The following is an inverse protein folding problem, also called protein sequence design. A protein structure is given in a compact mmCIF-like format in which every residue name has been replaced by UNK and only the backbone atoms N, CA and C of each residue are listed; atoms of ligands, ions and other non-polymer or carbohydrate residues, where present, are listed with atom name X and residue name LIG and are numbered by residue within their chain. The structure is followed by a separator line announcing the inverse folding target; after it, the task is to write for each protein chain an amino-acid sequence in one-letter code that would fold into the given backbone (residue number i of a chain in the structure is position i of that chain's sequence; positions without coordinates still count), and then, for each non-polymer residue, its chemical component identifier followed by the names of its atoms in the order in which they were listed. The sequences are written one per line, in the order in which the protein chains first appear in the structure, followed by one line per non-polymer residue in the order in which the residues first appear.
data_IF_827567141464
#
_entry.id   IF_827567141464
#
_cell.length_a   1.000
_cell.length_b   1.000
_cell.length_c   1.000
_cell.angle_alpha   90.00
_cell.angle_beta   90.00
_cell.angle_gamma   90.00
#
_symmetry.space_group_name_H-M   'P 1'
#
loop_
_entity.id
_entity.type
_entity.pdbx_description
1 polymer ?
#
# COMPACT_ATOMS: atom_id res chain seq x y z
N UNK A 1 33.23 50.21 -22.13
CA UNK A 1 32.60 49.97 -21.32
C UNK A 1 31.19 49.60 -21.03
N UNK A 2 30.23 49.93 -22.15
CA UNK A 2 28.50 49.81 -22.49
C UNK A 2 28.55 48.41 -23.14
N UNK A 3 29.56 47.67 -23.79
CA UNK A 3 29.49 46.06 -24.22
C UNK A 3 30.03 44.82 -23.23
N UNK A 4 30.87 45.15 -22.61
CA UNK A 4 30.77 44.46 -21.74
C UNK A 4 30.19 43.87 -20.61
N UNK A 5 29.20 44.98 -20.10
CA UNK A 5 27.76 44.77 -19.19
C UNK A 5 26.86 44.16 -19.85
N UNK A 6 26.70 44.14 -21.16
CA UNK A 6 25.29 42.97 -21.99
C UNK A 6 26.15 41.94 -22.24
N UNK A 7 27.23 41.63 -22.52
CA UNK A 7 27.53 40.20 -22.59
C UNK A 7 27.76 39.47 -21.17
N UNK A 8 27.67 39.98 -20.14
CA UNK A 8 27.46 39.72 -18.69
C UNK A 8 25.83 39.39 -18.01
N UNK A 9 25.48 40.25 -18.44
CA UNK A 9 23.48 40.31 -18.21
C UNK A 9 23.24 39.02 -19.89
N UNK A 10 23.44 38.64 -20.45
CA UNK A 10 22.99 37.50 -21.12
C UNK A 10 23.68 36.57 -20.85
N UNK A 11 24.96 36.19 -20.35
CA UNK A 11 25.59 34.88 -19.92
C UNK A 11 24.46 34.64 -18.53
N UNK A 12 23.95 35.91 -17.27
CA UNK A 12 23.64 35.64 -16.27
C UNK A 12 22.17 34.68 -16.37
N UNK A 13 21.67 35.24 -17.65
CA UNK A 13 20.26 35.25 -18.00
C UNK A 13 20.38 33.25 -18.54
N UNK A 14 21.14 33.36 -19.58
CA UNK A 14 21.14 31.80 -19.56
C UNK A 14 21.72 30.73 -18.96
N UNK A 15 22.27 31.28 -17.59
CA UNK A 15 22.90 30.06 -16.79
C UNK A 15 21.21 30.12 -15.77
N UNK A 16 20.18 31.28 -15.98
CA UNK A 16 19.12 31.16 -14.83
C UNK A 16 18.19 30.27 -15.28
N UNK A 17 18.10 30.10 -16.92
CA UNK A 17 17.10 29.49 -17.92
C UNK A 17 17.96 28.08 -17.55
N UNK A 18 18.75 27.54 -18.02
CA UNK A 18 19.44 26.28 -17.74
C UNK A 18 18.96 25.96 -16.14
N UNK A 19 18.78 26.14 -14.85
CA UNK A 19 18.63 25.89 -14.14
C UNK A 19 17.51 25.65 -13.77
N UNK A 20 16.43 26.32 -14.53
CA UNK A 20 14.63 26.56 -14.34
C UNK A 20 14.80 25.31 -15.20
N UNK A 21 15.42 24.62 -16.14
CA UNK A 21 14.97 23.57 -16.37
C UNK A 21 15.47 22.18 -15.97
N UNK A 22 16.51 22.45 -15.59
CA UNK A 22 17.34 21.25 -14.51
C UNK A 22 16.17 21.04 -13.61
N UNK A 23 15.28 21.61 -12.95
CA UNK A 23 14.64 21.24 -12.19
C UNK A 23 13.29 20.72 -12.54
N UNK A 24 12.82 20.55 -13.75
CA UNK A 24 11.90 20.05 -14.38
C UNK A 24 11.59 18.32 -15.03
N UNK A 25 13.00 18.32 -14.94
CA UNK A 25 13.60 17.06 -15.33
C UNK A 25 13.36 15.94 -14.19
N UNK A 26 13.36 16.18 -12.82
CA UNK A 26 13.81 15.30 -11.69
C UNK A 26 12.36 14.55 -11.38
N UNK A 27 10.93 14.39 -11.89
CA UNK A 27 9.81 13.67 -11.45
C UNK A 27 9.22 13.25 -12.62
N UNK A 28 10.36 12.04 -13.13
CA UNK A 28 9.77 10.88 -13.57
C UNK A 28 10.93 9.25 -13.22
N UNK A 29 10.76 9.48 -12.11
CA UNK A 29 10.85 7.82 -11.66
C UNK A 29 9.78 6.87 -11.38
N UNK A 30 9.98 6.28 -12.83
CA UNK A 30 8.94 4.81 -12.82
C UNK A 30 9.39 4.24 -11.05
N UNK A 31 8.20 4.71 -10.36
CA UNK A 31 7.98 3.46 -9.23
C UNK A 31 8.45 2.46 -9.55
N UNK A 32 9.19 1.50 -8.95
CA UNK A 32 9.42 0.78 -9.45
C UNK A 32 8.80 -0.34 -8.55
N UNK A 33 7.59 -0.06 -7.40
CA UNK A 33 7.43 -0.30 -6.11
C UNK A 33 8.27 -0.35 -5.11
N UNK A 34 7.87 -0.50 -3.98
CA UNK A 34 8.82 -1.06 -2.85
C UNK A 34 9.45 -2.12 -2.49
N UNK A 35 10.23 -2.05 -2.41
CA UNK A 35 11.43 -2.96 -1.45
C UNK A 35 11.10 -3.32 -0.48
N UNK A 36 12.38 -4.63 0.19
CA UNK A 36 12.54 -5.03 2.22
C UNK A 36 13.16 -3.65 2.18
N UNK A 37 13.10 -3.23 3.47
CA UNK A 37 13.65 -1.81 3.69
C UNK A 37 13.48 -0.15 3.14
N UNK A 38 12.65 -0.25 2.59
CA UNK A 38 12.33 1.26 1.83
C UNK A 38 11.25 1.63 3.05
N UNK A 39 11.20 2.97 2.77
CA UNK A 39 10.44 3.76 3.65
C UNK A 39 9.12 3.84 2.83
N UNK A 40 7.78 3.50 2.75
CA UNK A 40 6.63 3.62 2.50
C UNK A 40 6.10 5.29 2.86
N UNK A 41 5.83 5.60 1.94
CA UNK A 41 4.72 6.83 2.57
C UNK A 41 3.52 6.86 2.86
N UNK A 42 3.15 7.55 3.56
CA UNK A 42 2.04 7.54 3.88
C UNK A 42 0.68 8.37 3.02
N UNK A 43 -0.56 7.84 3.53
CA UNK A 43 -1.90 7.90 2.02
C UNK A 43 -2.98 8.86 2.82
N UNK A 44 -3.52 9.33 2.02
CA UNK A 44 -4.79 10.05 2.75
C UNK A 44 -5.94 9.24 1.80
N UNK A 45 -6.98 7.93 2.04
CA UNK A 45 -7.87 7.68 1.28
C UNK A 45 -9.21 7.52 1.54
N UNK A 46 -10.16 7.38 0.90
CA UNK A 46 -11.59 7.21 1.35
C UNK A 46 -12.01 5.45 1.64
N UNK A 47 -12.78 5.80 3.45
CA UNK A 47 -13.32 4.41 4.20
C UNK A 47 -14.65 4.12 3.76
N UNK A 48 -14.62 3.33 3.89
CA UNK A 48 -16.03 2.98 3.65
C UNK A 48 -17.26 3.47 4.22
N UNK A 49 -17.09 3.95 5.34
CA UNK A 49 -17.46 5.04 6.11
C UNK A 49 -17.73 6.36 5.49
N UNK A 50 -17.20 6.83 4.42
CA UNK A 50 -16.66 8.29 4.14
C UNK A 50 -15.93 9.11 4.40
N UNK A 51 -15.15 8.53 5.46
CA UNK A 51 -14.17 9.69 6.28
C UNK A 51 -12.88 9.00 5.72
N UNK A 52 -12.12 10.09 5.57
CA UNK A 52 -10.72 10.07 5.31
C UNK A 52 -9.75 9.29 6.25
N UNK A 53 -8.70 8.37 5.71
CA UNK A 53 -8.37 7.76 6.07
C UNK A 53 -6.93 7.69 6.27
N UNK A 54 -5.63 7.81 7.00
CA UNK A 54 -4.15 7.86 6.65
C UNK A 54 -3.31 7.13 8.02
N UNK A 55 -2.35 6.25 7.54
CA UNK A 55 -1.73 5.92 8.66
C UNK A 55 -1.04 6.40 9.46
N UNK A 56 -0.48 8.16 9.47
CA UNK A 56 -0.35 9.03 10.38
C UNK A 56 -2.01 9.11 11.68
N UNK A 57 -2.87 8.99 11.57
CA UNK A 57 -4.06 8.81 12.34
C UNK A 57 -4.24 7.50 13.31
N UNK A 58 -2.82 6.67 13.71
CA UNK A 58 -2.62 5.70 13.68
C UNK A 58 -1.60 5.91 14.71
N UNK A 59 -1.59 7.26 15.80
CA UNK A 59 -0.96 7.76 16.16
C UNK A 59 0.05 6.37 17.54
N UNK A 60 -0.75 5.61 18.21
CA UNK A 60 -0.45 4.11 19.16
C UNK A 60 0.54 3.33 18.05
N UNK A 61 0.35 3.38 16.56
CA UNK A 61 0.36 1.90 15.79
C UNK A 61 2.26 1.85 15.84
N UNK A 62 2.53 0.50 16.17
CA UNK A 62 4.03 0.39 16.11
C UNK A 62 4.28 -0.34 14.45
N UNK A 63 3.20 -0.09 13.46
CA UNK A 63 3.44 -0.73 12.31
C UNK A 63 1.84 -1.05 11.58
N UNK A 64 2.19 -1.84 10.00
CA UNK A 64 0.39 -1.78 9.71
C UNK A 64 0.69 -3.07 8.95
N UNK A 65 -0.37 -3.70 8.95
CA UNK A 65 -0.84 -4.75 7.39
C UNK A 65 -1.44 -4.11 6.33
N UNK A 66 -1.02 -3.72 5.37
CA UNK A 66 -1.09 -2.95 4.45
C UNK A 66 -1.64 -4.25 3.52
N UNK A 67 -3.07 -4.48 3.04
CA UNK A 67 -3.69 -5.40 2.40
C UNK A 67 -4.40 -4.94 1.47
N UNK A 68 -3.64 -4.81 -0.50
CA UNK A 68 -4.49 -4.79 -1.61
C UNK A 68 -5.47 -6.08 -1.69
N UNK A 69 -6.55 -5.80 -1.51
CA UNK A 69 -7.60 -6.53 -1.14
C UNK A 69 -9.04 -6.18 -2.85
N UNK A 70 -9.77 -6.89 -2.63
CA UNK A 70 -11.16 -6.33 -3.49
C UNK A 70 -12.21 -7.16 -2.89
N UNK A 71 -13.34 -6.73 -4.00
CA UNK A 71 -14.78 -7.83 -3.87
C UNK A 71 -14.68 -8.55 -4.87
N UNK A 72 -14.61 -8.05 -5.79
CA UNK A 72 -14.87 -9.68 -7.06
C UNK A 72 -14.11 -10.84 -6.99
N UNK A 73 -12.81 -11.08 -6.39
CA UNK A 73 -11.55 -11.84 -6.48
C UNK A 73 -11.93 -12.92 -5.91
N UNK A 74 -11.72 -14.10 -6.77
CA UNK A 74 -12.15 -15.36 -5.33
C UNK A 74 -10.82 -15.79 -4.56
N UNK A 75 -9.56 -15.14 -4.42
CA UNK A 75 -8.99 -15.56 -3.86
C UNK A 75 -8.68 -14.29 -2.80
N UNK A 76 -9.42 -13.08 -2.84
CA UNK A 76 -9.64 -12.51 -1.88
C UNK A 76 -10.67 -12.61 -1.07
N UNK A 77 -11.86 -12.92 -1.37
CA UNK A 77 -12.94 -13.38 -0.83
C UNK A 77 -12.70 -14.74 -0.13
N UNK A 78 -11.61 -15.73 -0.44
CA UNK A 78 -11.16 -16.62 0.45
C UNK A 78 -10.63 -15.68 1.80
N UNK A 79 -10.16 -15.12 1.75
CA UNK A 79 -8.95 -14.66 2.47
C UNK A 79 -9.76 -13.89 3.56
N UNK A 80 -10.58 -13.32 3.33
CA UNK A 80 -11.49 -12.26 4.35
C UNK A 80 -11.52 -12.53 5.31
N UNK A 81 -12.07 -13.68 5.89
CA UNK A 81 -12.02 -14.22 7.50
C UNK A 81 -10.90 -13.88 8.01
N UNK A 82 -9.86 -14.30 7.58
CA UNK A 82 -8.14 -14.91 7.73
C UNK A 82 -8.03 -13.19 7.86
N UNK A 83 -8.27 -12.26 7.21
CA UNK A 83 -7.88 -11.14 7.17
C UNK A 83 -8.90 -10.07 8.72
N UNK A 84 -10.00 -10.59 8.98
CA UNK A 84 -10.76 -10.07 10.06
C UNK A 84 -10.00 -10.84 11.16
N UNK A 85 -9.55 -11.78 11.64
CA UNK A 85 -8.83 -12.51 12.48
C UNK A 85 -7.43 -12.09 12.58
N UNK A 86 -6.85 -11.40 11.59
CA UNK A 86 -5.67 -10.89 11.95
C UNK A 86 -5.71 -9.64 12.05
N UNK A 87 -6.57 -9.12 11.57
CA UNK A 87 -7.10 -7.61 12.86
C UNK A 87 -7.19 -7.82 14.04
N UNK A 88 -7.95 -8.45 14.68
CA UNK A 88 -8.36 -8.80 16.21
C UNK A 88 -7.41 -9.88 16.42
N UNK A 89 -6.28 -9.99 16.18
CA UNK A 89 -5.21 -10.27 16.99
C UNK A 89 -3.96 -9.47 16.90
N UNK A 90 -4.08 -8.52 15.72
CA UNK A 90 -2.82 -7.93 15.91
C UNK A 90 -3.15 -6.94 15.95
N UNK A 91 -4.40 -5.77 15.97
CA UNK A 91 -4.75 -4.05 16.18
C UNK A 91 -4.42 -3.68 17.68
N UNK A 92 -5.17 -4.85 18.10
CA UNK A 92 -4.51 -4.09 19.93
C UNK A 92 -3.07 -4.24 20.36
N UNK A 93 -1.84 -5.13 19.32
CA UNK A 93 -0.89 -4.98 19.87
C UNK A 93 -0.01 -4.58 18.65
N UNK A 94 -0.43 -3.25 18.17
CA UNK A 94 -0.39 -2.11 17.20
C UNK A 94 0.19 -2.61 16.04
N UNK A 95 -0.67 -3.45 15.21
CA UNK A 95 -0.89 -3.80 14.20
C UNK A 95 -1.84 -3.73 13.26
N UNK A 96 -2.53 -3.06 13.53
CA UNK A 96 -3.94 -2.57 12.53
C UNK A 96 -3.78 -3.18 11.17
N UNK A 97 -4.89 -3.80 10.38
CA UNK A 97 -5.33 -4.02 9.38
C UNK A 97 -5.71 -2.57 8.56
N UNK A 98 -4.92 -2.25 7.59
CA UNK A 98 -5.42 -1.06 6.37
C UNK A 98 -5.59 -1.82 5.27
N UNK A 99 -6.65 -2.03 4.82
CA UNK A 99 -7.62 -2.83 3.37
C UNK A 99 -7.58 -1.61 2.16
N UNK A 100 -6.96 -1.88 1.29
CA UNK A 100 -7.06 -1.07 -0.21
C UNK A 100 -7.59 -2.22 -0.88
N UNK A 101 -8.70 -1.03 -1.59
CA UNK A 101 -8.82 -1.74 -3.22
C UNK A 101 -8.68 -0.60 -3.81
N UNK A 102 -7.62 -1.53 -4.68
CA UNK A 102 -7.03 -0.97 -6.29
C UNK A 102 -7.43 -0.68 -7.36
N UNK A 103 -8.94 -1.69 -7.51
CA UNK A 103 -10.13 -1.55 -8.79
C UNK A 103 -10.19 -0.99 -9.38
N UNK A 104 -9.99 -0.16 -10.51
CA UNK A 104 -11.08 0.86 -10.99
C UNK A 104 -12.47 0.03 -11.62
N UNK A 105 -13.44 0.54 -11.31
CA UNK A 105 -14.84 0.38 -10.58
C UNK A 105 -15.77 0.23 -12.35
N UNK A 106 -14.98 0.93 -13.10
CA UNK A 106 -15.29 1.29 -14.78
C UNK A 106 -14.91 0.05 -15.69
N UNK A 107 -13.71 -0.71 -14.84
CA UNK A 107 -12.76 -2.13 -15.24
C UNK A 107 -13.38 -3.20 -14.77
N UNK A 108 -14.11 -2.97 -13.37
CA UNK A 108 -14.60 -3.91 -12.35
C UNK A 108 -15.98 -3.61 -11.69
N UNK A 109 -16.85 -3.41 -12.11
CA UNK A 109 -18.22 -2.61 -11.58
C UNK A 109 -18.55 -3.19 -9.91
N UNK A 110 -18.10 -4.71 -9.71
CA UNK A 110 -18.23 -5.33 -8.57
C UNK A 110 -17.31 -4.64 -7.16
N UNK A 111 -16.38 -3.90 -8.25
CA UNK A 111 -15.43 -3.39 -6.75
C UNK A 111 -15.71 -2.01 -6.89
N UNK A 112 -16.59 -1.21 -6.75
CA UNK A 112 -17.36 0.26 -6.64
C UNK A 112 -17.10 0.22 -5.51
N UNK A 113 -16.97 1.76 -4.96
CA UNK A 113 -16.90 2.37 -3.54
C UNK A 113 -18.63 1.47 -3.17
N UNK A 114 -19.61 1.47 -3.38
CA UNK A 114 -20.91 0.98 -3.01
C UNK A 114 -20.58 -0.48 -2.69
N UNK A 115 -19.74 -1.07 -3.46
CA UNK A 115 -19.93 -2.61 -3.48
C UNK A 115 -18.83 -2.73 -2.23
N UNK A 116 -18.01 -1.92 -2.42
CA UNK A 116 -17.15 -1.77 -0.85
C UNK A 116 -18.10 -2.11 0.19
N UNK A 117 -19.01 -1.18 0.58
CA UNK A 117 -19.66 -0.58 1.34
C UNK A 117 -20.20 -1.54 2.53
N UNK A 118 -21.18 -2.44 0.98
CA UNK A 118 -21.68 -3.47 1.27
C UNK A 118 -21.40 -4.65 1.56
N UNK A 119 -19.81 -4.97 0.69
CA UNK A 119 -18.90 -6.65 1.28
C UNK A 119 -18.38 -6.24 2.83
N UNK A 120 -18.11 -5.20 3.22
CA UNK A 120 -17.47 -4.59 4.59
C UNK A 120 -18.30 -5.23 5.68
N UNK A 121 -19.79 -4.63 5.48
CA UNK A 121 -21.10 -5.02 6.06
C UNK A 121 -21.42 -6.13 6.04
N UNK A 122 -21.80 -6.46 5.20
CA UNK A 122 -21.83 -8.50 5.23
C UNK A 122 -21.08 -9.35 5.82
N UNK A 123 -19.57 -8.56 5.40
CA UNK A 123 -18.49 -9.39 6.56
C UNK A 123 -17.96 -9.47 7.71
N UNK A 124 -18.64 -7.92 8.25
CA UNK A 124 -18.09 -7.57 9.39
C UNK A 124 -16.71 -7.03 9.60
N UNK A 125 -16.08 -6.30 8.40
CA UNK A 125 -14.72 -5.68 8.57
C UNK A 125 -14.86 -4.69 9.88
N UNK A 126 -13.70 -5.33 10.86
CA UNK A 126 -13.77 -4.62 11.93
C UNK A 126 -12.30 -3.54 11.40
N UNK A 127 -11.96 -3.20 10.63
CA UNK A 127 -10.60 -2.84 9.66
C UNK A 127 -10.72 -1.42 8.74
N UNK A 128 -10.24 -0.55 8.31
CA UNK A 128 -10.57 0.46 7.55
C UNK A 128 -10.32 -0.26 6.18
N UNK A 129 -11.71 -0.21 5.41
CA UNK A 129 -11.23 -0.79 3.85
C UNK A 129 -11.68 0.44 3.00
N UNK A 130 -10.08 1.09 2.13
CA UNK A 130 -9.74 2.62 1.64
C UNK A 130 -9.83 2.04 0.17
N UNK A 131 -10.79 3.22 0.22
CA UNK A 131 -10.58 3.17 -1.95
C UNK A 131 -9.59 3.87 -2.52
N UNK A 132 -9.03 3.04 -3.62
CA UNK A 132 -7.95 3.99 -3.99
C UNK A 132 -7.97 4.33 -5.06
N UNK A 133 -8.90 5.12 -5.51
CA UNK A 133 -10.06 5.81 -6.36
C UNK A 133 -8.91 6.08 -7.37
N UNK A 134 -8.03 7.08 -7.29
CA UNK A 134 -7.29 7.86 -8.28
C UNK A 134 -6.15 6.49 -8.78
N UNK A 135 -6.00 5.54 -8.10
CA UNK A 135 -4.62 4.45 -8.59
C UNK A 135 -3.47 4.94 -8.33
N UNK A 136 -3.46 5.21 -7.53
CA UNK A 136 -1.99 6.12 -7.11
C UNK A 136 -0.90 5.28 -5.90
N UNK A 137 -1.36 5.27 -5.23
CA UNK A 137 -0.99 4.47 -3.97
C UNK A 137 -0.68 2.94 -4.29
N UNK A 138 -1.83 1.71 -5.05
CA UNK A 138 -1.18 0.49 -5.17
C UNK A 138 0.03 0.41 -6.51
N UNK A 139 0.51 1.18 -7.13
CA UNK A 139 1.70 1.19 -8.19
C UNK A 139 2.98 1.89 -7.14
N UNK A 140 2.34 2.98 -6.68
CA UNK A 140 3.44 3.45 -5.17
C UNK A 140 4.44 1.91 -4.45
N UNK A 141 3.39 1.16 -4.31
CA UNK A 141 4.02 -0.41 -3.48
C UNK A 141 3.90 -1.39 -4.14
N UNK A 142 3.81 -1.14 -5.61
CA UNK A 142 4.29 -1.80 -6.28
C UNK A 142 3.21 -3.36 -6.71
N UNK A 143 2.11 -3.07 -5.87
CA UNK A 143 0.99 -4.22 -5.79
C UNK A 143 0.94 -4.30 -7.17
N UNK A 144 0.29 -5.83 -7.25
CA UNK A 144 0.34 -6.22 -8.20
C UNK A 144 -1.02 -7.60 -8.62
N UNK A 145 -1.57 -7.59 -7.44
CA UNK A 145 -2.57 -8.77 -7.23
C UNK A 145 -3.39 -8.04 -6.09
N UNK A 146 -4.70 -9.33 -6.31
CA UNK A 146 -5.02 -9.07 -5.30
C UNK A 146 -5.73 -10.35 -4.29
N UNK A 147 -5.22 -10.50 -3.15
CA UNK A 147 -4.36 -10.28 -2.34
C UNK A 147 -3.45 -10.05 -2.05
N UNK A 148 -2.49 -8.81 -1.80
CA UNK A 148 -1.03 -8.71 -1.70
C UNK A 148 -0.59 -7.77 -0.56
N UNK A 149 0.52 -8.14 0.17
CA UNK A 149 0.17 -8.22 1.56
C UNK A 149 1.75 -7.04 1.43
N UNK A 150 1.81 -6.10 2.62
CA UNK A 150 3.00 -5.18 3.24
C UNK A 150 2.92 -5.00 4.47
N UNK A 151 3.87 -5.64 5.53
CA UNK A 151 4.02 -5.35 6.18
C UNK A 151 4.96 -3.85 6.90
N UNK A 152 4.48 -2.80 7.33
CA UNK A 152 5.13 -1.78 7.76
C UNK A 152 5.52 -1.52 9.43
N UNK A 153 6.74 -1.63 9.34
CA UNK A 153 7.38 -1.18 10.58
C UNK A 153 7.36 0.16 11.11
N UNK A 154 7.03 0.51 11.97
CA UNK A 154 7.38 2.17 12.32
C UNK A 154 8.51 2.40 13.33
N UNK A 155 9.62 2.74 12.82
CA UNK A 155 11.14 3.15 12.82
C UNK A 155 11.94 4.92 13.29
N UNK A 156 11.41 5.40 14.16
CA UNK A 156 11.81 6.76 14.05
C UNK A 156 11.06 7.88 13.05
N UNK A 157 9.31 7.35 13.41
CA UNK A 157 8.44 7.88 12.62
C UNK A 157 8.67 7.57 11.36
N UNK A 158 9.09 6.60 10.56
CA UNK A 158 9.04 6.47 9.29
C UNK A 158 8.73 4.55 9.39
N UNK A 159 8.14 4.87 7.80
CA UNK A 159 7.02 3.57 8.14
C UNK A 159 7.80 2.23 7.08
N UNK A 160 8.84 1.73 7.97
CA UNK A 160 9.87 0.93 6.84
C UNK A 160 9.26 -0.81 6.47
N UNK A 161 8.99 -1.26 5.36
CA UNK A 161 8.80 -2.20 4.39
C UNK A 161 9.78 -3.48 5.27
N UNK A 162 8.81 -4.50 5.61
CA UNK A 162 9.28 -5.56 6.53
C UNK A 162 9.05 -6.66 5.88
N UNK A 163 7.85 -7.02 5.32
CA UNK A 163 7.27 -7.91 4.59
C UNK A 163 6.61 -7.96 3.44
N UNK A 164 6.96 -8.07 1.99
CA UNK A 164 5.74 -7.70 0.63
C UNK A 164 5.44 -9.84 0.76
N UNK A 165 4.05 -9.88 0.49
CA UNK A 165 4.05 -11.46 -0.27
C UNK A 165 2.61 -11.65 -0.17
N UNK A 166 2.09 -12.92 0.01
CA UNK A 166 1.07 -13.13 0.33
C UNK A 166 0.63 -13.27 2.11
N UNK A 167 -0.95 -13.89 2.39
CA UNK A 167 -1.38 -14.04 4.07
C UNK A 167 -0.44 -15.38 4.27
N UNK A 168 -0.24 -16.31 3.77
CA UNK A 168 -0.53 -17.79 3.75
C UNK A 168 0.06 -18.65 2.71
N UNK A 169 0.25 -19.42 2.80
CA UNK A 169 0.56 -21.00 1.56
C UNK A 169 -0.63 -21.58 1.34
N UNK A 170 -1.88 -21.45 1.58
CA UNK A 170 -3.53 -21.91 1.40
C UNK A 170 -4.27 -21.24 1.39
N UNK A 171 -4.59 -20.46 0.41
CA UNK A 171 -5.59 -19.48 -0.37
C UNK A 171 -7.36 -20.54 -0.32
N UNK A 172 -7.12 -21.50 -0.48
CA UNK A 172 -8.22 -22.40 -0.72
C UNK A 172 -8.76 -23.38 0.61
N UNK A 173 -8.14 -23.63 1.65
CA UNK A 173 -8.29 -24.09 2.69
C UNK A 173 -7.62 -23.09 3.93
N UNK A 174 -8.15 -22.91 4.92
CA UNK A 174 -7.39 -22.60 6.24
C UNK A 174 -6.87 -23.42 7.12
N UNK A 175 -7.81 -24.22 7.09
CA UNK A 175 -6.90 -26.06 7.82
C UNK A 175 -5.79 -26.69 7.51
N UNK A 176 -5.57 -26.11 6.09
CA UNK A 176 -4.32 -26.83 5.34
C UNK A 176 -3.52 -25.62 5.39
N UNK A 177 -3.39 -24.46 6.20
CA UNK A 177 -2.01 -23.94 6.10
C UNK A 177 -0.30 -24.44 7.13
N UNK A 178 0.42 -24.54 5.72
CA UNK A 178 1.49 -24.95 7.10
C UNK A 178 2.41 -23.82 7.48
N UNK A 179 2.39 -22.98 6.49
CA UNK A 179 2.97 -21.50 6.71
C UNK A 179 2.29 -20.06 6.73
N UNK A 180 1.38 -19.71 7.92
CA UNK A 180 1.12 -18.29 8.19
C UNK A 180 2.27 -16.89 8.24
N UNK A 181 2.52 -16.39 6.79
CA UNK A 181 3.93 -15.94 6.34
C UNK A 181 3.13 -14.25 6.99
N UNK A 182 1.80 -13.75 7.41
CA UNK A 182 1.71 -12.44 8.03
C UNK A 182 2.25 -12.96 9.26
N UNK A 183 0.93 -13.19 10.10
CA UNK A 183 1.26 -13.88 11.42
C UNK A 183 2.92 -14.14 12.12
N UNK A 184 3.32 -14.93 11.10
CA UNK A 184 5.20 -15.23 11.65
C UNK A 184 6.14 -13.50 11.41
N UNK A 185 5.30 -12.99 10.25
CA UNK A 185 6.44 -11.68 10.36
C UNK A 185 5.88 -10.66 11.18
N UNK A 186 4.52 -10.33 11.56
CA UNK A 186 4.36 -9.47 12.87
C UNK A 186 4.57 -10.14 13.64
N UNK A 187 4.91 -11.55 14.07
CA UNK A 187 5.03 -12.12 15.48
C UNK A 187 6.20 -11.84 16.30
N UNK A 188 7.40 -11.57 14.74
CA UNK A 188 8.93 -11.31 14.66
C UNK A 188 8.94 -9.85 15.08
N UNK A 189 8.55 -8.95 14.64
CA UNK A 189 8.40 -8.05 14.65
C UNK A 189 8.05 -7.67 16.14
N UNK A 190 7.48 -7.90 16.65
CA UNK A 190 6.62 -7.21 18.10
C UNK A 190 7.96 -8.57 19.01
N UNK A 191 8.41 -9.63 18.60
CA UNK A 191 9.28 -9.94 19.83
C UNK A 191 10.68 -9.30 18.94
N UNK A 192 11.51 -8.00 18.24
CA UNK A 192 11.68 -7.53 18.27
C UNK A 192 13.22 -8.49 17.41
N UNK A 193 12.63 -9.28 16.07
CA UNK A 193 13.57 -10.41 15.87
C UNK A 193 12.95 -9.76 14.26
N UNK A 194 14.47 -10.19 13.54
CA UNK A 194 14.31 -10.28 12.16
C UNK A 194 13.50 -11.01 11.65
N UNK A 195 12.53 -10.50 10.42
CA UNK A 195 11.43 -11.27 9.59
C UNK A 195 12.30 -12.64 8.93
N UNK A 196 12.23 -13.63 9.10
CA UNK A 196 12.86 -14.42 7.86
C UNK A 196 12.63 -14.96 7.18
N UNK A 197 11.81 -14.87 6.45
CA UNK A 197 10.86 -14.70 5.08
C UNK A 197 10.45 -13.80 4.91
N UNK A 198 10.91 -12.47 4.79
CA UNK A 198 10.36 -11.32 4.58
C UNK A 198 9.94 -10.86 2.63
N UNK A 199 9.51 -12.24 1.77
CA UNK A 199 9.22 -11.87 0.87
C UNK A 199 8.81 -13.40 0.18
N UNK A 200 7.32 -13.28 -0.31
CA UNK A 200 6.68 -14.04 -1.12
C UNK A 200 6.10 -14.10 -2.34
N UNK A 201 5.70 -15.08 -3.23
CA UNK A 201 4.78 -14.88 -4.17
C UNK A 201 3.15 -14.49 -3.27
N UNK A 202 2.74 -13.12 -4.06
CA UNK A 202 1.34 -13.14 -4.01
C UNK A 202 0.32 -13.93 -4.81
N UNK A 203 -0.35 -14.58 -4.59
CA UNK A 203 -1.33 -15.44 -5.11
C UNK A 203 -3.07 -14.59 -5.63
N UNK A 204 -3.27 -14.17 -6.16
CA UNK A 204 -4.31 -13.74 -6.48
C UNK A 204 -5.11 -13.17 -8.25
N UNK A 205 -6.06 -12.51 -8.15
CA UNK A 205 -6.33 -11.83 -9.66
C UNK A 205 -5.49 -10.31 -9.51
N UNK A 206 -4.60 -10.27 -10.94
CA UNK A 206 -4.48 -9.07 -11.48
C UNK A 206 -5.18 -7.92 -10.95
N UNK A 207 -4.37 -6.51 -10.76
CA UNK A 207 -5.37 -5.40 -10.46
C UNK A 207 -5.78 -4.72 -11.82
N UNK A 208 -7.11 -3.96 -11.79
CA UNK A 208 -7.75 -4.00 -12.85
C UNK A 208 -7.87 -2.41 -12.54
N UNK A 209 -6.39 -2.33 -13.65
CA UNK A 209 -6.14 -0.48 -14.04
C UNK A 209 -6.78 -0.38 -14.71
N UNK A 210 -7.26 1.19 -14.22
CA UNK A 210 -7.81 2.12 -15.53
C UNK A 210 -6.96 2.14 -17.13
N UNK A 211 -8.13 1.93 -18.03
CA UNK A 211 -7.36 1.65 -19.08
C UNK A 211 -7.09 3.36 -19.95
N UNK A 212 -6.43 3.23 -20.61
CA UNK A 212 -5.60 5.02 -20.94
C UNK A 212 -6.97 5.41 -22.28
#
# INVERSE_FOLDING_TARGET
MKKTRIILSVILFTIFLIQANAKKMENTAVHKGYKIGDTATDFKLKNVDNKMVSLSDYSTAKGYIVIFTCNHCPYAKAYENRIVALNHKYAPKGYPVIAINPNDPKVEPQDSFEGMQQRAKEKGFTFPYLFDEGQTIYPQYGAIRTPHVYILQKVNGKNIVRYIGAIDDNYSDANDVSHKYVEAAVDALLSNKPVLVATTVAIGCSIKAQKE
#
